data_IF_082944184796
#
_entry.id   IF_082944184796
#
_cell.length_a   1.000
_cell.length_b   1.000
_cell.length_c   1.000
_cell.angle_alpha   90.00
_cell.angle_beta   90.00
_cell.angle_gamma   90.00
#
_symmetry.space_group_name_H-M   'P 1'
#
loop_
_entity.id
_entity.type
_entity.pdbx_description
1 polymer ?
#
# COMPACT_ATOMS: atom_id res chain seq x y z
N UNK A 1 -14.71 21.89 -0.78
CA UNK A 1 -13.55 22.48 -0.80
C UNK A 1 -12.75 21.85 -1.64
N UNK A 2 -12.08 22.93 -2.85
CA UNK A 2 -10.65 21.99 -3.72
C UNK A 2 -9.58 22.21 -3.11
N UNK A 3 -9.04 21.02 -2.39
CA UNK A 3 -7.50 21.38 -1.61
C UNK A 3 -6.96 20.94 -2.66
N UNK A 4 -5.48 21.86 -2.50
CA UNK A 4 -4.63 21.77 -3.45
C UNK A 4 -3.66 20.59 -4.02
N UNK A 5 -3.87 20.61 -4.81
CA UNK A 5 -2.85 19.02 -5.55
C UNK A 5 -1.56 18.42 -4.48
N UNK A 6 -0.85 19.36 -3.60
CA UNK A 6 -0.29 19.14 -2.47
C UNK A 6 -0.43 18.90 -0.93
N UNK A 7 -2.20 19.78 -0.54
CA UNK A 7 -2.24 19.04 0.55
C UNK A 7 -2.92 17.77 0.48
N UNK A 8 -3.74 17.28 -0.89
CA UNK A 8 -4.18 15.92 -1.41
C UNK A 8 -3.11 15.23 -0.98
N UNK A 9 -1.88 15.36 -1.88
CA UNK A 9 -0.83 14.08 -1.21
C UNK A 9 0.10 14.13 0.09
N UNK A 10 0.06 15.50 0.78
CA UNK A 10 0.73 15.33 1.81
C UNK A 10 -0.31 14.39 3.34
N UNK A 11 -1.67 14.77 3.05
CA UNK A 11 -2.88 13.76 3.76
C UNK A 11 -2.29 12.80 3.87
N UNK A 12 -2.36 12.16 2.09
CA UNK A 12 -1.99 10.77 2.03
C UNK A 12 -0.71 10.17 2.80
N UNK A 13 0.27 10.78 2.70
CA UNK A 13 1.55 10.16 3.64
C UNK A 13 1.91 10.63 4.49
N UNK A 14 1.33 11.36 5.43
CA UNK A 14 1.10 11.99 7.19
C UNK A 14 0.44 11.41 7.88
N UNK A 15 -0.95 10.50 7.53
CA UNK A 15 -1.96 9.66 7.88
C UNK A 15 -1.49 8.56 8.08
N UNK A 16 -1.10 8.08 9.72
CA UNK A 16 -0.69 6.36 9.78
C UNK A 16 -2.19 5.94 10.22
N UNK A 17 -1.87 4.65 9.35
CA UNK A 17 -3.09 3.67 10.01
C UNK A 17 -2.48 2.18 10.38
N UNK A 18 -2.63 1.91 11.23
CA UNK A 18 -2.45 0.27 12.04
C UNK A 18 -2.89 -0.34 11.32
N UNK A 19 -2.06 -1.78 11.41
CA UNK A 19 -2.52 -3.13 10.99
C UNK A 19 -2.14 -3.86 11.64
N UNK A 20 -3.31 -4.96 11.91
CA UNK A 20 -2.30 -6.15 12.68
C UNK A 20 -1.82 -7.33 12.00
N UNK A 21 -1.54 -7.61 12.19
CA UNK A 21 -0.33 -8.89 10.95
C UNK A 21 -0.15 -10.01 11.89
N UNK A 22 -1.04 -11.53 11.97
CA UNK A 22 -0.69 -12.26 12.65
C UNK A 22 0.91 -13.06 11.91
N UNK A 23 1.83 -13.29 12.73
CA UNK A 23 3.26 -13.04 12.62
C UNK A 23 3.23 -14.90 11.37
N UNK A 24 2.94 -15.48 11.42
CA UNK A 24 2.74 -16.43 10.38
C UNK A 24 2.73 -15.75 9.36
N UNK A 25 1.85 -15.18 8.83
CA UNK A 25 1.52 -14.23 7.86
C UNK A 25 3.00 -13.38 7.14
N UNK A 26 3.92 -13.33 7.88
CA UNK A 26 4.38 -12.32 7.55
C UNK A 26 5.79 -12.60 6.16
N UNK A 27 6.40 -14.23 6.26
CA UNK A 27 6.56 -14.44 5.15
C UNK A 27 6.25 -14.70 3.89
N UNK A 28 4.65 -14.95 3.99
CA UNK A 28 3.83 -14.73 2.84
C UNK A 28 3.56 -13.73 2.07
N UNK A 29 3.51 -12.73 3.06
CA UNK A 29 3.15 -11.03 2.66
C UNK A 29 4.59 -10.72 2.03
N UNK A 30 5.97 -10.64 2.68
CA UNK A 30 7.03 -10.52 2.23
C UNK A 30 7.33 -10.70 0.98
N UNK A 31 7.12 -12.31 0.61
CA UNK A 31 7.25 -13.14 -0.73
C UNK A 31 6.25 -11.96 -1.83
N UNK A 32 4.76 -11.72 -1.37
CA UNK A 32 4.21 -10.97 -2.81
C UNK A 32 4.02 -9.81 -2.88
N UNK A 33 4.77 -9.05 -1.53
CA UNK A 33 5.13 -7.63 -1.40
C UNK A 33 6.70 -7.15 -2.79
N UNK A 34 7.35 -8.44 -2.70
CA UNK A 34 8.30 -8.82 -3.44
C UNK A 34 7.85 -8.87 -5.14
N UNK A 35 6.89 -9.89 -5.09
CA UNK A 35 6.35 -10.51 -6.36
C UNK A 35 5.80 -8.99 -7.25
N UNK A 36 4.75 -7.99 -6.28
CA UNK A 36 4.47 -6.93 -6.62
C UNK A 36 5.58 -6.25 -7.11
N UNK A 37 6.58 -5.53 -6.43
CA UNK A 37 7.65 -4.78 -6.79
C UNK A 37 8.22 -5.19 -8.21
N UNK A 38 8.33 -6.72 -8.54
CA UNK A 38 8.70 -6.93 -9.93
C UNK A 38 8.10 -6.91 -10.49
N UNK A 39 6.55 -6.80 -10.72
CA UNK A 39 5.48 -6.35 -11.90
C UNK A 39 5.51 -4.86 -11.84
N UNK A 40 5.79 -3.64 -11.10
CA UNK A 40 5.66 -2.60 -10.98
C UNK A 40 7.14 -2.43 -11.62
N UNK A 41 8.18 -2.52 -11.80
CA UNK A 41 9.61 -2.56 -12.13
C UNK A 41 10.00 -2.70 -13.64
N UNK A 42 8.78 -4.06 -14.24
CA UNK A 42 8.86 -4.65 -15.40
C UNK A 42 7.53 -2.90 -16.00
N UNK A 43 7.00 -2.53 -15.14
CA UNK A 43 6.25 -1.44 -15.95
C UNK A 43 6.27 -0.35 -15.72
N UNK A 44 7.59 0.64 -15.37
CA UNK A 44 8.64 1.38 -15.12
C UNK A 44 8.92 1.20 -16.00
N UNK A 45 10.06 -0.24 -16.43
CA UNK A 45 10.81 -0.03 -17.66
C UNK A 45 9.88 0.20 -19.19
N UNK A 46 8.71 0.55 -19.22
CA UNK A 46 7.91 0.60 -20.20
C UNK A 46 7.04 1.95 -20.28
N UNK A 47 6.89 2.19 -19.36
CA UNK A 47 6.02 3.85 -19.14
C UNK A 47 6.99 4.51 -17.62
N UNK A 48 7.26 5.78 -18.01
CA UNK A 48 7.95 6.32 -17.08
C UNK A 48 6.76 7.07 -16.65
N UNK A 49 6.03 6.57 -15.60
CA UNK A 49 4.71 7.33 -15.09
C UNK A 49 5.05 7.64 -13.45
N UNK A 50 4.25 8.91 -13.06
CA UNK A 50 4.89 9.56 -11.61
C UNK A 50 4.25 7.85 -11.12
N UNK A 51 2.87 7.65 -10.88
CA UNK A 51 2.50 7.12 -9.85
C UNK A 51 2.87 5.60 -9.86
N UNK A 52 3.40 5.51 -11.33
CA UNK A 52 5.03 3.59 -11.06
C UNK A 52 5.47 4.35 -9.98
N UNK A 53 6.56 5.41 -10.16
CA UNK A 53 7.22 5.63 -9.25
C UNK A 53 6.85 5.74 -7.90
N UNK A 54 5.97 5.81 -8.18
CA UNK A 54 5.09 6.31 -6.56
C UNK A 54 4.88 4.88 -5.50
N UNK A 55 4.25 4.46 -6.37
CA UNK A 55 3.70 2.90 -5.89
C UNK A 55 4.81 1.77 -5.54
N UNK A 56 5.96 2.18 -6.46
CA UNK A 56 7.40 1.11 -6.43
C UNK A 56 7.99 1.63 -4.73
N UNK A 57 7.74 3.02 -4.77
CA UNK A 57 8.70 4.11 -3.03
C UNK A 57 7.87 3.39 -2.50
N UNK A 58 6.53 3.15 -2.36
CA UNK A 58 5.67 2.83 -1.17
C UNK A 58 5.78 1.16 -1.59
N UNK A 59 6.14 0.33 -2.09
CA UNK A 59 5.92 -0.93 -1.98
C UNK A 59 7.40 -1.31 -1.22
N UNK A 60 8.59 -0.33 -1.11
CA UNK A 60 9.90 -0.73 -1.15
C UNK A 60 9.77 -0.42 0.42
N UNK A 61 8.74 0.46 0.79
CA UNK A 61 8.52 0.98 2.34
C UNK A 61 8.01 -0.22 3.30
N UNK A 62 6.87 -0.40 2.39
CA UNK A 62 5.89 -1.52 3.16
C UNK A 62 7.30 -3.14 3.23
N UNK A 63 8.16 -3.41 2.65
CA UNK A 63 8.92 -4.45 2.44
C UNK A 63 9.93 -4.33 3.52
N UNK A 64 10.45 -3.04 3.69
CA UNK A 64 11.64 -2.73 4.52
C UNK A 64 10.98 -2.71 5.87
N UNK A 65 9.75 -2.12 6.12
CA UNK A 65 8.50 -2.31 7.62
C UNK A 65 8.80 -3.61 7.30
N UNK A 66 8.62 -4.64 6.91
CA UNK A 66 7.79 -5.84 7.46
C UNK A 66 9.17 -6.75 7.42
N UNK A 67 10.18 -6.42 7.07
CA UNK A 67 11.42 -7.00 7.26
C UNK A 67 11.89 -6.45 9.08
N UNK A 68 11.72 -5.11 8.85
CA UNK A 68 12.01 -4.79 10.43
C UNK A 68 11.28 -5.67 11.39
N UNK A 69 9.50 -5.55 10.96
CA UNK A 69 9.09 -6.49 12.20
C UNK A 69 9.21 -7.65 12.08
N UNK A 70 10.12 -8.78 11.06
CA UNK A 70 10.30 -9.91 11.41
C UNK A 70 11.31 -9.81 12.39
N UNK A 71 12.40 -9.11 12.83
CA UNK A 71 13.14 -9.17 13.87
C UNK A 71 12.66 -8.99 15.26
N UNK A 72 11.15 -9.01 15.18
CA UNK A 72 10.64 -8.35 16.48
C UNK A 72 10.75 -10.12 17.55
N UNK A 73 11.11 -10.29 18.70
CA UNK A 73 10.80 -11.49 19.43
C UNK A 73 9.78 -12.65 18.96
N UNK A 74 10.20 -13.90 18.62
CA UNK A 74 9.36 -14.67 18.39
C UNK A 74 8.08 -15.03 19.05
N UNK A 75 7.97 -14.77 20.32
CA UNK A 75 7.17 -15.12 21.35
C UNK A 75 5.68 -14.15 20.69
N UNK A 76 5.81 -13.45 19.86
CA UNK A 76 4.54 -12.50 19.65
C UNK A 76 3.78 -13.35 18.39
N UNK A 77 2.81 -13.36 18.58
CA UNK A 77 1.75 -14.13 17.75
C UNK A 77 1.07 -13.00 16.72
N UNK A 78 1.24 -11.95 16.91
CA UNK A 78 0.81 -10.66 16.23
C UNK A 78 1.75 -9.71 16.04
N UNK A 79 1.96 -9.13 15.17
CA UNK A 79 2.63 -7.64 14.94
C UNK A 79 1.69 -6.63 14.27
N UNK A 80 2.32 -5.66 14.83
CA UNK A 80 1.64 -4.16 14.52
C UNK A 80 2.27 -3.55 12.78
N UNK A 81 2.15 -3.15 12.04
CA UNK A 81 2.29 -2.38 10.85
C UNK A 81 1.41 -1.09 10.55
N UNK A 82 2.20 -0.42 11.07
CA UNK A 82 2.15 1.38 10.69
C UNK A 82 2.37 1.41 9.17
N UNK A 83 1.89 1.90 8.40
CA UNK A 83 1.64 2.52 7.63
C UNK A 83 0.64 3.80 7.08
N UNK A 84 1.36 4.92 6.24
CA UNK A 84 0.31 5.77 5.97
C UNK A 84 -0.45 5.42 5.38
N UNK A 85 -1.09 6.21 4.35
CA UNK A 85 -2.88 6.01 3.39
C UNK A 85 -2.05 5.59 2.23
N UNK A 86 -0.81 5.79 1.80
CA UNK A 86 -0.77 5.88 0.34
C UNK A 86 0.28 4.71 0.78
N UNK A 87 1.03 4.10 1.11
CA UNK A 87 1.39 2.94 1.53
C UNK A 87 0.12 1.74 1.70
N UNK A 88 -0.45 2.13 2.51
CA UNK A 88 -1.65 1.35 3.39
C UNK A 88 -2.70 0.93 1.80
N UNK A 89 -2.65 1.90 0.71
CA UNK A 89 -3.95 1.70 -0.55
C UNK A 89 -3.11 0.79 -1.44
N UNK A 90 -1.25 0.75 -1.25
CA UNK A 90 -0.83 -0.23 -2.16
C UNK A 90 -0.74 -1.44 -1.26
N UNK A 91 -0.13 -1.68 -0.29
CA UNK A 91 -0.40 -3.08 0.66
C UNK A 91 -1.89 -3.46 0.48
N UNK A 92 -2.70 -2.74 0.46
CA UNK A 92 -4.75 -3.40 0.03
C UNK A 92 -4.08 -4.31 -1.29
N UNK A 93 -3.80 -3.24 -2.27
CA UNK A 93 -3.84 -4.19 -4.04
C UNK A 93 -2.84 -5.25 -3.75
N UNK A 94 -1.93 -5.17 -3.15
CA UNK A 94 -0.68 -6.35 -2.90
C UNK A 94 -1.67 -7.81 -2.07
N UNK A 95 -2.25 -7.70 -0.67
CA UNK A 95 -3.08 -8.43 -0.54
C UNK A 95 -4.19 -8.89 -1.04
N UNK A 96 -5.00 -8.35 -1.97
CA UNK A 96 -6.00 -8.96 -2.68
C UNK A 96 -5.53 -9.92 -3.81
N UNK A 97 -4.76 -8.95 -4.72
CA UNK A 97 -3.70 -9.90 -5.72
C UNK A 97 -3.63 -11.37 -5.15
N UNK A 98 -3.23 -11.31 -4.13
CA UNK A 98 -2.79 -12.82 -3.26
C UNK A 98 -4.11 -13.43 -3.39
N UNK A 99 -4.78 -13.36 -2.88
CA UNK A 99 -6.38 -13.62 -2.62
C UNK A 99 -7.24 -14.87 -3.73
N UNK A 100 -6.78 -13.61 -4.66
CA UNK A 100 -7.10 -13.69 -6.37
C UNK A 100 -6.36 -15.59 -6.79
N UNK A 101 -4.89 -15.36 -6.36
CA UNK A 101 -3.59 -16.49 -6.81
C UNK A 101 -3.63 -16.83 -6.43
N UNK A 102 -3.64 -17.32 -4.82
CA UNK A 102 -3.46 -18.42 -3.92
C UNK A 102 -4.45 -19.60 -3.91
N UNK A 103 -5.97 -19.23 -4.12
CA UNK A 103 -6.70 -19.84 -3.61
C UNK A 103 -6.85 -20.42 -2.38
N UNK A 104 -6.37 -19.59 -1.28
CA UNK A 104 -5.96 -19.71 -0.08
C UNK A 104 -7.07 -19.37 0.68
N UNK A 105 -7.52 -20.97 1.35
CA UNK A 105 -8.73 -21.07 2.15
C UNK A 105 -7.62 -20.70 3.98
N UNK A 106 -7.20 -19.67 3.77
CA UNK A 106 -6.87 -19.73 5.66
C UNK A 106 -7.57 -18.40 5.93
N UNK A 107 -8.12 -19.07 7.10
CA UNK A 107 -8.81 -17.93 7.81
C UNK A 107 -8.07 -16.67 8.42
N UNK A 108 -6.80 -16.74 8.75
CA UNK A 108 -5.93 -15.58 9.11
C UNK A 108 -5.67 -14.80 8.08
N UNK A 109 -5.83 -15.53 7.06
CA UNK A 109 -5.52 -14.15 5.68
C UNK A 109 -6.76 -13.76 5.23
N UNK A 110 -7.94 -14.20 5.69
CA UNK A 110 -9.29 -13.58 5.79
C UNK A 110 -9.53 -12.90 6.47
N UNK A 111 -8.83 -13.06 7.63
CA UNK A 111 -9.25 -12.32 8.85
C UNK A 111 -8.42 -10.69 8.60
N UNK A 112 -7.28 -10.91 8.11
CA UNK A 112 -6.73 -9.67 7.29
C UNK A 112 -7.16 -8.90 6.38
N UNK A 113 -7.48 -10.02 5.18
CA UNK A 113 -8.63 -8.97 4.30
C UNK A 113 -9.67 -8.20 4.55
N UNK A 114 -10.13 -8.79 5.49
CA UNK A 114 -11.68 -8.11 6.49
C UNK A 114 -10.86 -7.02 7.35
N UNK A 115 -9.78 -7.30 8.02
CA UNK A 115 -9.55 -5.79 8.17
C UNK A 115 -9.19 -4.87 7.71
N UNK A 116 -8.37 -5.34 6.53
CA UNK A 116 -8.12 -4.25 5.47
C UNK A 116 -9.18 -3.24 4.86
N UNK A 117 -9.65 -4.30 4.24
CA UNK A 117 -11.43 -4.00 3.75
C UNK A 117 -12.18 -2.81 5.03
N UNK A 118 -12.31 -3.46 6.03
CA UNK A 118 -13.19 -2.39 7.19
C UNK A 118 -12.13 -0.75 7.43
N UNK A 119 -11.03 -0.84 7.33
CA UNK A 119 -10.15 0.67 7.34
C UNK A 119 -10.77 1.77 6.20
N UNK A 120 -10.47 0.33 5.08
CA UNK A 120 -10.30 1.18 3.64
C UNK A 120 -12.23 1.42 3.32
N UNK A 121 -12.78 0.96 3.96
CA UNK A 121 -14.77 1.45 4.41
C UNK A 121 -14.65 2.90 4.89
N UNK A 122 -13.66 2.81 5.41
CA UNK A 122 -13.95 3.94 6.48
C UNK A 122 -13.38 5.47 5.92
N UNK A 123 -12.32 5.03 5.24
CA UNK A 123 -11.87 6.36 3.80
C UNK A 123 -12.42 6.99 3.35
N UNK A 124 -12.63 8.25 3.30
CA UNK A 124 -13.21 9.27 2.21
C UNK A 124 -13.36 9.13 0.64
N UNK A 125 -14.00 8.47 -0.08
CA UNK A 125 -13.50 7.82 -1.36
C UNK A 125 -13.36 8.98 -2.51
N UNK A 126 -13.94 9.95 -2.07
CA UNK A 126 -13.69 11.14 -3.08
C UNK A 126 -12.05 11.54 -2.96
N UNK A 127 -11.62 11.26 -1.70
CA UNK A 127 -9.92 11.59 -1.29
C UNK A 127 -9.14 10.64 -2.02
N UNK A 128 -9.59 9.60 -2.14
CA UNK A 128 -8.72 8.44 -2.83
C UNK A 128 -9.12 8.70 -4.12
N UNK A 129 -10.20 9.33 -4.82
CA UNK A 129 -10.22 9.85 -5.75
C UNK A 129 -9.10 10.74 -6.40
N UNK A 130 -9.52 11.94 -5.83
CA UNK A 130 -8.72 12.84 -6.14
C UNK A 130 -7.20 12.67 -5.79
N UNK A 131 -6.62 11.69 -4.79
CA UNK A 131 -5.35 11.78 -4.92
C UNK A 131 -4.85 10.48 -5.21
N UNK A 132 -5.87 9.30 -6.52
CA UNK A 132 -5.34 8.80 -7.96
C UNK A 132 -5.06 9.65 -9.02
N UNK A 133 -6.06 10.42 -8.89
CA UNK A 133 -6.27 11.31 -10.28
C UNK A 133 -4.73 12.32 -9.71
N UNK A 134 -4.29 13.04 -9.04
CA UNK A 134 -2.79 13.86 -8.79
C UNK A 134 -2.08 13.09 -9.39
N UNK A 135 -1.76 11.67 -8.62
CA UNK A 135 -0.54 10.86 -9.04
C UNK A 135 -1.02 10.08 -10.50
N UNK A 136 -1.91 10.14 -10.94
CA UNK A 136 -1.36 9.74 -12.45
C UNK A 136 -1.63 10.77 -13.55
N UNK A 137 -1.88 12.26 -13.03
CA UNK A 137 -2.05 13.90 -13.81
C UNK A 137 -0.47 14.18 -13.91
N UNK A 138 0.36 13.77 -12.77
CA UNK A 138 1.39 15.12 -11.98
C UNK A 138 2.23 15.38 -13.56
N UNK A 139 2.51 15.02 -14.15
CA UNK A 139 3.39 15.59 -15.28
C UNK A 139 2.72 17.17 -15.85
N UNK A 140 1.03 16.70 -16.19
CA UNK A 140 0.50 17.81 -16.37
C UNK A 140 -0.25 19.06 -15.01
N UNK A 141 -0.08 18.58 -13.98
CA UNK A 141 -0.10 19.28 -13.17
C UNK A 141 1.32 20.10 -12.96
N UNK A 142 2.54 19.86 -12.83
CA UNK A 142 3.41 20.36 -12.70
C UNK A 142 3.96 21.46 -14.16
N UNK A 143 3.19 20.64 -14.98
CA UNK A 143 3.70 22.11 -16.31
C UNK A 143 2.29 23.33 -16.06
N UNK A 144 1.35 23.23 -15.29
CA UNK A 144 0.49 24.25 -15.06
C UNK A 144 0.50 25.03 -13.85
N UNK A 145 1.60 24.82 -13.00
CA UNK A 145 2.65 25.68 -12.10
C UNK A 145 3.87 26.11 -12.37
N UNK A 146 4.23 26.09 -13.85
CA UNK A 146 5.35 26.64 -14.27
C UNK A 146 5.23 27.62 -15.30
#
# INVERSE_FOLDING_TARGET
MHLKPEEIYSKFNEVNIKIKIPKELLLSLLRQINRHLEILRYEEGVIDDFAIHENIANTEMIMTKLLILMAEPYNRKEIILELNIAEFLVFRECVHLNLQLMGIHNKKYEDLVWQIESIYSMLNKKDIKEYRDYINNYQENRTALS
#
